data_IF_976459747093
#
_entry.id   IF_976459747093
#
_cell.length_a   1.000
_cell.length_b   1.000
_cell.length_c   1.000
_cell.angle_alpha   90.00
_cell.angle_beta   90.00
_cell.angle_gamma   90.00
#
_symmetry.space_group_name_H-M   'P 1'
#
loop_
_entity.id
_entity.type
_entity.pdbx_description
1 polymer ?
#
# COMPACT_ATOMS: atom_id res chain seq x y z
N UNK A 1 -4.52 29.10 -19.84
CA UNK A 1 -5.69 28.30 -20.11
C UNK A 1 -5.87 26.78 -18.92
N UNK A 2 -6.60 26.90 -18.42
CA UNK A 2 -7.00 26.02 -17.55
C UNK A 2 -6.00 25.66 -16.14
N UNK A 3 -6.77 26.25 -15.23
CA UNK A 3 -5.81 25.64 -13.98
C UNK A 3 -6.68 24.91 -13.09
N UNK A 4 -7.67 24.10 -13.70
CA UNK A 4 -9.03 23.88 -13.27
C UNK A 4 -8.74 22.14 -12.63
N UNK A 5 -8.08 21.66 -13.15
CA UNK A 5 -8.45 19.93 -13.14
C UNK A 5 -6.64 19.19 -12.79
N UNK A 6 -5.56 20.31 -12.43
CA UNK A 6 -4.62 19.55 -11.96
C UNK A 6 -4.43 18.68 -10.67
N UNK A 7 -5.27 18.64 -9.84
CA UNK A 7 -5.80 18.17 -8.20
C UNK A 7 -6.50 16.85 -7.87
N UNK A 8 -7.21 16.63 -9.49
CA UNK A 8 -8.11 15.31 -9.41
C UNK A 8 -7.84 14.58 -10.09
N UNK A 9 -6.42 15.09 -11.37
CA UNK A 9 -6.02 14.21 -12.01
C UNK A 9 -5.01 12.74 -11.34
N UNK A 10 -4.09 13.62 -10.69
CA UNK A 10 -3.05 12.77 -9.86
C UNK A 10 -3.93 11.77 -8.94
N UNK A 11 -4.90 12.17 -7.80
CA UNK A 11 -5.52 11.00 -7.16
C UNK A 11 -6.27 9.95 -8.37
N UNK A 12 -7.12 9.99 -9.26
CA UNK A 12 -7.69 8.98 -9.88
C UNK A 12 -6.33 7.92 -10.38
N UNK A 13 -5.31 8.74 -10.93
CA UNK A 13 -3.60 8.23 -11.12
C UNK A 13 -3.39 7.06 -10.98
N UNK A 14 -3.09 7.77 -9.33
CA UNK A 14 -2.41 7.03 -7.80
C UNK A 14 -3.59 6.20 -7.66
N UNK A 15 -4.81 6.08 -7.40
CA UNK A 15 -5.68 4.90 -7.34
C UNK A 15 -5.40 3.63 -8.14
N UNK A 16 -5.73 4.44 -9.48
CA UNK A 16 -5.49 3.13 -10.28
C UNK A 16 -4.05 2.41 -10.46
N UNK A 17 -3.06 3.06 -10.38
CA UNK A 17 -1.71 2.75 -9.88
C UNK A 17 -1.86 1.63 -8.70
N UNK A 18 -2.35 2.17 -7.49
CA UNK A 18 -2.26 1.10 -6.26
C UNK A 18 -3.73 -0.33 -6.17
N UNK A 19 -4.22 0.17 -7.58
CA UNK A 19 -5.14 -1.03 -7.32
C UNK A 19 -4.61 -2.26 -8.45
N UNK A 20 -3.89 -1.47 -9.19
CA UNK A 20 -3.15 -2.90 -10.53
C UNK A 20 -2.01 -3.83 -9.56
N UNK A 21 -1.55 -3.11 -8.63
CA UNK A 21 -0.18 -4.03 -8.32
C UNK A 21 -0.60 -5.24 -7.06
N UNK A 22 -0.44 -6.23 -7.37
CA UNK A 22 -0.63 -7.22 -5.71
C UNK A 22 0.09 -6.92 -4.97
N UNK A 23 1.04 -6.46 -5.03
CA UNK A 23 2.59 -6.44 -4.11
C UNK A 23 2.58 -5.12 -3.11
N UNK A 24 1.37 -3.78 -3.83
CA UNK A 24 1.48 -2.87 -3.50
C UNK A 24 2.81 -1.41 -3.84
N UNK A 25 2.92 -0.46 -3.81
CA UNK A 25 3.60 0.33 -4.84
C UNK A 25 4.22 0.98 -3.84
N UNK A 26 5.27 1.87 -3.85
CA UNK A 26 6.43 2.79 -2.95
C UNK A 26 5.80 3.81 -3.44
N UNK A 27 6.05 4.58 -2.41
CA UNK A 27 5.73 5.98 -2.40
C UNK A 27 6.54 6.85 -3.67
N UNK A 28 7.83 6.48 -3.61
CA UNK A 28 9.13 7.10 -4.13
C UNK A 28 8.79 6.88 -5.34
N UNK A 29 8.21 5.55 -6.00
CA UNK A 29 8.09 4.80 -7.31
C UNK A 29 6.65 5.91 -7.94
N UNK A 30 5.64 6.16 -6.88
CA UNK A 30 4.87 7.07 -7.21
C UNK A 30 4.75 8.25 -7.33
N UNK A 31 5.76 8.77 -6.76
CA UNK A 31 5.61 10.66 -7.03
C UNK A 31 6.86 10.66 -8.58
N UNK A 32 7.80 9.69 -8.37
CA UNK A 32 8.48 9.17 -10.07
C UNK A 32 7.44 9.30 -11.05
N UNK A 33 6.51 8.55 -10.98
CA UNK A 33 5.32 8.27 -11.71
C UNK A 33 4.35 9.49 -12.32
N UNK A 34 4.18 10.31 -10.99
CA UNK A 34 3.20 11.22 -11.02
C UNK A 34 3.54 12.19 -11.40
N UNK A 35 4.87 12.24 -11.26
CA UNK A 35 6.03 13.71 -11.29
C UNK A 35 5.54 14.98 -10.19
N UNK A 36 5.15 14.41 -9.08
CA UNK A 36 4.55 14.82 -8.36
C UNK A 36 6.45 15.70 -7.21
N UNK A 37 6.56 16.91 -7.08
CA UNK A 37 7.53 17.85 -6.73
C UNK A 37 7.91 17.20 -5.37
N UNK A 38 6.93 17.07 -4.73
CA UNK A 38 7.08 17.29 -3.29
C UNK A 38 6.31 15.79 -2.69
N UNK A 39 7.18 15.00 -1.86
CA UNK A 39 7.18 13.56 -1.26
C UNK A 39 6.21 13.79 -0.03
N UNK A 40 6.23 14.48 0.78
CA UNK A 40 5.65 14.71 2.30
C UNK A 40 3.45 14.39 0.75
N UNK A 41 3.12 15.51 0.01
CA UNK A 41 2.11 15.42 -0.41
C UNK A 41 1.81 14.32 -0.99
N UNK A 42 2.96 13.53 -1.98
CA UNK A 42 2.03 12.11 -1.98
C UNK A 42 1.74 11.16 -0.98
N UNK A 43 3.25 11.15 0.15
CA UNK A 43 2.62 10.14 1.16
C UNK A 43 1.40 10.52 1.56
N UNK A 44 0.99 11.42 1.80
CA UNK A 44 -0.34 11.87 2.98
C UNK A 44 -1.75 11.54 1.64
N UNK A 45 -1.31 12.28 0.25
CA UNK A 45 -2.14 11.37 -0.66
C UNK A 45 -2.46 9.97 -0.25
N UNK A 46 -1.37 9.25 -1.04
CA UNK A 46 -1.21 7.75 -0.67
C UNK A 46 -1.69 6.74 0.30
N UNK A 47 -1.16 7.19 1.33
CA UNK A 47 -2.02 7.07 3.28
C UNK A 47 -3.45 7.49 3.51
N UNK A 48 -3.88 8.57 2.74
CA UNK A 48 -5.48 8.55 2.57
C UNK A 48 -6.30 7.40 1.54
N UNK A 49 -5.82 7.24 0.56
CA UNK A 49 -6.14 6.58 -0.49
C UNK A 49 -5.92 4.73 -0.03
N UNK A 50 -4.65 4.32 0.95
CA UNK A 50 -4.82 3.24 1.71
C UNK A 50 -6.31 3.11 3.06
N UNK A 51 -6.11 4.40 3.54
CA UNK A 51 -7.36 4.21 4.10
C UNK A 51 -8.56 4.01 3.67
N UNK A 52 -8.98 5.13 2.94
CA UNK A 52 -10.15 4.78 2.62
C UNK A 52 -10.23 3.38 1.49
N UNK A 53 -9.18 2.43 1.10
CA UNK A 53 -9.56 1.16 0.45
C UNK A 53 -9.83 0.26 2.01
N UNK A 54 -9.08 0.90 3.23
CA UNK A 54 -8.92 -0.57 4.58
C UNK A 54 -10.69 -0.39 4.90
N UNK A 55 -11.00 1.07 4.78
CA UNK A 55 -12.30 1.28 5.47
C UNK A 55 -13.57 0.59 4.40
N UNK A 56 -13.34 0.90 2.88
CA UNK A 56 -14.34 0.29 2.45
C UNK A 56 -13.95 -1.28 2.34
N UNK A 57 -12.92 -2.11 2.42
CA UNK A 57 -12.52 -3.68 2.81
C UNK A 57 -13.53 -3.68 3.58
N UNK A 58 -12.92 -3.20 4.95
CA UNK A 58 -13.80 -3.42 6.60
C UNK A 58 -15.38 -3.34 6.56
N UNK A 59 -15.90 -3.50 5.46
CA UNK A 59 -17.65 -3.73 5.48
C UNK A 59 -18.01 -4.93 4.89
N UNK A 60 -16.60 -5.22 3.85
CA UNK A 60 -17.09 -7.33 3.65
C UNK A 60 -16.19 -7.82 5.00
N UNK A 61 -16.73 -9.18 4.87
CA UNK A 61 -16.39 -9.67 5.35
C UNK A 61 -16.12 -11.09 4.29
N UNK A 62 -15.23 -11.81 4.58
CA UNK A 62 -14.84 -13.29 3.30
C UNK A 62 -15.96 -14.00 4.31
N UNK A 63 -16.57 -14.32 3.47
CA UNK A 63 -17.68 -15.59 3.50
C UNK A 63 -17.58 -17.27 2.84
N UNK A 64 -17.82 -18.42 3.60
CA UNK A 64 -17.71 -19.65 2.50
C UNK A 64 -16.19 -20.10 2.97
N UNK A 65 -16.03 -21.49 2.30
CA UNK A 65 -14.48 -21.53 2.35
C UNK A 65 -13.92 -20.64 1.81
N UNK A 66 -12.47 -20.36 2.77
CA UNK A 66 -11.44 -19.39 2.74
C UNK A 66 -10.05 -19.97 2.27
N UNK A 67 -9.36 -19.88 1.12
CA UNK A 67 -8.05 -20.36 0.76
C UNK A 67 -7.10 -18.98 1.09
N UNK A 68 -5.70 -19.46 1.67
CA UNK A 68 -4.78 -18.25 1.69
C UNK A 68 -3.32 -18.91 1.57
N UNK A 69 -3.39 -18.46 0.04
CA UNK A 69 -1.68 -19.19 -0.68
C UNK A 69 -0.63 -18.15 -0.64
N UNK A 70 -0.76 -17.11 0.18
CA UNK A 70 0.72 -16.23 0.63
C UNK A 70 0.79 -15.88 1.56
N UNK A 71 0.57 -16.58 2.64
CA UNK A 71 0.94 -16.31 4.42
C UNK A 71 2.33 -17.02 4.56
N UNK A 72 3.00 -16.08 4.87
CA UNK A 72 4.16 -16.20 5.70
C UNK A 72 3.49 -16.09 7.18
N UNK A 73 3.39 -17.13 7.88
CA UNK A 73 3.56 -16.86 9.68
C UNK A 73 4.55 -17.31 10.15
N UNK A 74 5.22 -16.74 10.67
CA UNK A 74 6.80 -16.76 11.73
C UNK A 74 7.73 -16.91 10.94
N UNK A 75 8.80 -16.38 11.12
CA UNK A 75 10.32 -16.73 10.97
C UNK A 75 10.37 -17.35 11.88
N UNK A 76 10.97 -18.97 11.46
CA UNK A 76 12.06 -19.76 12.71
C UNK A 76 13.05 -18.38 13.62
N UNK A 77 12.39 -18.41 14.75
CA UNK A 77 13.62 -17.74 15.39
C UNK A 77 15.07 -17.97 15.59
N UNK A 78 15.89 -17.62 15.05
CA UNK A 78 17.22 -18.37 15.31
C UNK A 78 17.14 -18.56 16.64
N UNK A 79 17.06 -19.87 17.49
CA UNK A 79 17.34 -20.00 19.12
C UNK A 79 18.94 -19.42 18.78
N UNK A 80 19.54 -18.74 20.18
CA UNK A 80 20.88 -18.46 20.28
C UNK A 80 21.79 -19.74 19.62
N UNK A 81 22.56 -19.39 18.95
CA UNK A 81 23.40 -20.49 18.32
C UNK A 81 24.68 -19.92 19.09
N UNK A 82 24.74 -20.87 20.03
CA UNK A 82 26.48 -20.76 20.65
C UNK A 82 25.86 -21.36 22.09
N UNK A 83 27.00 -21.86 22.83
CA UNK A 83 27.37 -21.96 24.33
C UNK A 83 27.17 -20.88 25.05
N UNK A 84 26.12 -21.02 26.15
CA UNK A 84 25.88 -20.46 27.38
C UNK A 84 24.46 -19.66 26.40
N UNK A 85 23.54 -20.60 26.25
CA UNK A 85 22.09 -20.52 26.42
C UNK A 85 21.64 -21.04 27.97
N UNK A 86 21.25 -20.35 28.60
CA UNK A 86 20.14 -20.82 29.53
C UNK A 86 18.78 -21.04 29.43
#
# INVERSE_FOLDING_TARGET
>A
MEQGDATRTPQFWMIWLMGRQKSGISMLSLQRMLEIKTYKTVWTMGHKIRQAMAERDSYYKLAGLIEMDDTCFGAPKPGKRGRGAA
#
